data_IF_239582056694
#
_entry.id   IF_239582056694
#
_cell.length_a   1.000
_cell.length_b   1.000
_cell.length_c   1.000
_cell.angle_alpha   90.00
_cell.angle_beta   90.00
_cell.angle_gamma   90.00
#
_symmetry.space_group_name_H-M   'P 1'
#
loop_
_entity.id
_entity.type
_entity.pdbx_description
1 polymer ?
#
# COMPACT_ATOMS: atom_id res chain seq x y z
N UNK A 1 -6.38 -11.34 20.09
CA UNK A 1 -5.15 -10.73 20.28
C UNK A 1 -5.18 -10.10 19.05
N UNK A 2 -5.21 -8.61 19.38
CA UNK A 2 -4.87 -7.31 18.12
C UNK A 2 -3.72 -7.68 17.47
N UNK A 3 -4.04 -7.68 16.52
CA UNK A 3 -2.57 -7.65 15.65
C UNK A 3 -2.39 -6.42 15.14
N UNK A 4 -1.57 -5.20 16.16
CA UNK A 4 -1.48 -4.49 15.42
C UNK A 4 -0.31 -3.91 15.84
N UNK A 5 0.58 -2.54 14.96
CA UNK A 5 1.47 -2.30 15.44
C UNK A 5 2.27 -1.64 16.01
N UNK A 6 3.44 -1.05 16.32
CA UNK A 6 3.59 -0.30 17.31
C UNK A 6 3.18 1.18 16.57
N UNK A 7 3.37 2.33 17.43
CA UNK A 7 3.36 3.72 17.08
C UNK A 7 5.06 3.77 15.75
N UNK A 8 5.97 3.17 16.63
CA UNK A 8 6.91 3.37 15.89
C UNK A 8 7.28 2.85 14.05
N UNK A 9 6.69 1.33 14.29
CA UNK A 9 6.29 0.31 13.64
C UNK A 9 5.47 1.14 12.30
N UNK A 10 4.65 1.21 12.77
CA UNK A 10 3.40 2.43 11.87
C UNK A 10 3.79 3.14 11.55
N UNK A 11 4.49 4.22 11.91
CA UNK A 11 5.18 5.18 11.42
C UNK A 11 6.69 4.64 10.54
N UNK A 12 7.76 4.28 10.46
CA UNK A 12 8.41 3.65 10.03
C UNK A 12 8.00 2.86 8.23
N UNK A 13 6.42 2.07 8.91
CA UNK A 13 5.67 1.90 7.20
C UNK A 13 5.17 2.66 6.53
N UNK A 14 4.67 3.29 7.52
CA UNK A 14 3.92 4.46 6.49
C UNK A 14 4.70 5.64 5.44
N UNK A 15 5.86 6.09 6.83
CA UNK A 15 7.28 6.89 5.92
C UNK A 15 7.27 6.01 4.59
N UNK A 16 7.83 4.51 4.31
CA UNK A 16 8.32 4.14 3.41
C UNK A 16 7.01 4.01 2.42
N UNK A 17 5.79 3.58 2.50
CA UNK A 17 4.84 3.70 1.09
C UNK A 17 5.06 4.98 1.29
N UNK A 18 5.05 6.22 1.83
CA UNK A 18 5.07 7.35 1.02
C UNK A 18 5.75 7.47 0.27
N UNK A 19 6.88 7.56 0.54
CA UNK A 19 8.38 7.11 -0.55
C UNK A 19 8.29 6.49 -1.77
N UNK A 20 7.68 5.28 -1.70
CA UNK A 20 7.12 4.43 -2.79
C UNK A 20 5.77 5.04 -3.28
N UNK A 21 4.88 5.56 -2.99
CA UNK A 21 3.77 5.54 -3.45
C UNK A 21 4.04 7.36 -4.35
N UNK A 22 5.00 8.46 -4.04
CA UNK A 22 5.46 9.27 -4.78
C UNK A 22 6.63 8.87 -6.05
N UNK A 23 7.56 7.96 -5.50
CA UNK A 23 8.19 6.81 -6.63
C UNK A 23 7.45 6.43 -7.64
N UNK A 24 6.18 6.09 -7.26
CA UNK A 24 5.68 5.36 -8.77
C UNK A 24 4.97 6.07 -9.76
N UNK A 25 4.62 7.22 -8.93
CA UNK A 25 4.10 8.45 -9.98
C UNK A 25 5.10 9.31 -11.08
N UNK A 26 6.64 8.99 -10.45
CA UNK A 26 7.99 9.33 -11.57
C UNK A 26 7.44 8.64 -12.86
N UNK A 27 6.60 7.83 -13.12
CA UNK A 27 6.54 7.12 -14.32
C UNK A 27 7.15 5.71 -14.47
N UNK A 28 8.19 5.61 -13.72
CA UNK A 28 8.94 4.25 -14.05
C UNK A 28 8.18 3.13 -13.39
N UNK A 29 6.81 3.05 -13.25
CA UNK A 29 6.08 1.96 -12.89
C UNK A 29 5.73 1.72 -14.25
N UNK A 30 4.94 0.54 -15.03
CA UNK A 30 4.33 0.51 -15.62
C UNK A 30 3.43 1.30 -15.67
N UNK A 31 2.93 2.03 -17.13
CA UNK A 31 1.77 3.04 -17.68
C UNK A 31 0.68 2.31 -17.52
N UNK A 32 0.28 0.82 -17.55
CA UNK A 32 -0.76 -0.26 -17.91
C UNK A 32 -1.19 -0.07 -17.04
N UNK A 33 -0.80 -0.44 -14.93
CA UNK A 33 -0.83 -0.45 -13.85
C UNK A 33 -1.33 1.44 -13.65
N UNK A 34 -1.17 2.05 -13.96
CA UNK A 34 -1.44 3.69 -13.33
C UNK A 34 -3.11 3.58 -14.22
N UNK A 35 -2.89 3.78 -15.40
CA UNK A 35 -3.86 3.66 -16.51
C UNK A 35 -5.57 2.95 -15.90
N UNK A 36 -4.97 1.78 -14.94
CA UNK A 36 -5.90 0.54 -14.75
C UNK A 36 -6.51 1.26 -13.57
N UNK A 37 -6.03 2.14 -12.84
CA UNK A 37 -6.20 3.06 -11.55
C UNK A 37 -6.69 4.33 -11.90
N UNK A 38 -5.82 4.75 -12.74
CA UNK A 38 -6.89 6.01 -13.27
C UNK A 38 -8.01 5.91 -13.92
N UNK A 39 -8.68 4.69 -14.25
CA UNK A 39 -9.92 4.38 -14.71
C UNK A 39 -10.47 3.99 -13.42
N UNK A 40 -9.92 3.59 -12.49
CA UNK A 40 -10.79 3.61 -11.22
C UNK A 40 -11.48 4.60 -10.44
N UNK A 41 -9.97 5.78 -10.29
CA UNK A 41 -9.93 6.82 -9.72
C UNK A 41 -10.08 7.98 -10.79
N UNK A 42 -10.82 7.70 -11.61
CA UNK A 42 -11.05 8.79 -12.48
C UNK A 42 -11.92 10.29 -12.15
N UNK A 43 -11.94 10.89 -10.79
CA UNK A 43 -12.41 12.20 -10.12
C UNK A 43 -11.09 12.41 -9.77
N UNK A 44 -9.60 11.68 -9.34
CA UNK A 44 -8.42 12.16 -8.61
C UNK A 44 -7.75 12.86 -9.54
N UNK A 45 -7.45 14.07 -9.50
CA UNK A 45 -6.20 14.64 -10.36
C UNK A 45 -4.95 13.98 -9.59
N UNK A 46 -4.30 13.40 -10.47
CA UNK A 46 -3.06 13.45 -10.00
C UNK A 46 -2.22 14.94 -9.80
N UNK A 47 -2.25 15.06 -8.56
CA UNK A 47 -1.27 16.39 -8.19
C UNK A 47 -0.22 15.95 -8.13
N UNK A 48 0.89 16.72 -9.10
CA UNK A 48 2.14 16.67 -8.90
C UNK A 48 2.83 16.43 -8.21
N UNK A 49 3.83 15.68 -7.53
CA UNK A 49 4.85 15.28 -6.71
C UNK A 49 5.32 16.32 -6.23
N UNK A 50 4.82 16.92 -4.86
CA UNK A 50 6.32 17.92 -3.96
C UNK A 50 6.10 17.03 -3.19
N UNK A 51 6.09 15.86 -3.20
CA UNK A 51 6.21 14.64 -2.11
C UNK A 51 7.99 14.32 -2.25
N UNK A 52 8.27 14.00 -0.93
CA UNK A 52 10.18 12.92 -1.03
C UNK A 52 9.79 11.40 -1.96
N UNK A 53 10.43 11.37 -2.24
CA UNK A 53 10.97 10.07 -3.62
C UNK A 53 11.76 8.85 -3.01
N UNK A 54 11.88 8.04 -2.81
CA UNK A 54 12.98 7.34 -2.32
C UNK A 54 13.85 7.02 -3.59
N UNK A 55 14.68 6.02 -3.32
CA UNK A 55 15.82 5.78 -4.89
C UNK A 55 15.22 4.96 -5.67
N UNK A 56 15.79 4.25 -6.78
CA UNK A 56 15.13 3.63 -7.85
C UNK A 56 15.20 2.01 -7.05
N UNK A 57 16.00 2.02 -6.54
CA UNK A 57 16.87 0.75 -5.79
C UNK A 57 15.76 0.57 -4.59
N UNK A 58 15.53 1.34 -3.88
CA UNK A 58 14.33 1.05 -2.49
C UNK A 58 12.88 0.95 -3.35
N UNK A 59 12.55 1.77 -4.33
CA UNK A 59 11.24 1.89 -4.76
C UNK A 59 11.02 0.51 -5.31
N UNK A 60 11.68 -0.33 -6.24
CA UNK A 60 11.63 -1.46 -6.53
C UNK A 60 11.67 -2.66 -5.49
N UNK A 61 12.01 -2.30 -4.71
CA UNK A 61 12.62 -3.85 -3.20
C UNK A 61 10.93 -3.40 -2.48
N UNK A 62 10.59 -2.62 -2.34
CA UNK A 62 9.42 -1.86 -1.93
C UNK A 62 8.28 -2.70 -2.33
N UNK A 63 8.00 -2.24 -3.81
CA UNK A 63 6.83 -2.77 -5.07
C UNK A 63 7.26 -4.32 -4.94
N UNK A 64 8.13 -5.00 -5.37
CA UNK A 64 8.13 -6.54 -5.39
C UNK A 64 7.69 -6.90 -4.22
N UNK A 65 8.08 -6.44 -2.70
CA UNK A 65 7.41 -6.56 -1.93
C UNK A 65 6.02 -6.43 -1.76
N UNK A 66 5.29 -5.24 -1.81
CA UNK A 66 4.11 -5.36 -2.23
C UNK A 66 3.13 -6.38 -3.35
N UNK A 67 3.50 -6.53 -4.14
CA UNK A 67 3.56 -7.14 -4.79
C UNK A 67 3.08 -8.44 -4.47
N UNK A 68 4.21 -9.18 -3.70
CA UNK A 68 4.06 -10.53 -3.35
C UNK A 68 3.17 -10.87 -2.50
N UNK A 69 3.49 -10.03 -1.45
CA UNK A 69 2.13 -9.57 0.01
C UNK A 69 1.39 -9.61 -0.35
N UNK A 70 0.66 -8.42 -1.09
CA UNK A 70 -0.27 -7.75 -1.03
C UNK A 70 -0.88 -7.93 -2.53
N UNK A 71 -0.67 -7.91 -3.27
CA UNK A 71 -1.56 -7.69 -4.53
C UNK A 71 -1.32 -9.19 -5.20
N UNK A 72 -0.68 -10.52 -5.22
CA UNK A 72 -1.40 -11.55 -5.30
C UNK A 72 -2.00 -12.54 -4.50
N UNK A 73 -2.48 -11.81 -3.02
CA UNK A 73 -3.27 -12.34 -1.86
C UNK A 73 -4.70 -11.66 -2.08
N UNK A 74 -4.40 -10.21 -2.06
CA UNK A 74 -5.83 -9.36 -1.99
C UNK A 74 -5.97 -8.16 -2.87
N UNK A 75 -6.04 -8.30 -3.98
CA UNK A 75 -6.24 -7.25 -5.18
C UNK A 75 -7.25 -5.88 -4.20
N UNK A 76 -8.11 -6.04 -4.07
CA UNK A 76 -8.87 -5.00 -3.21
C UNK A 76 -8.22 -4.29 -2.26
N UNK A 77 -7.28 -4.90 -1.46
CA UNK A 77 -6.16 -4.21 -0.20
C UNK A 77 -5.03 -3.53 -0.79
N UNK A 78 -4.56 -4.53 -2.73
CA UNK A 78 -3.84 -3.68 -2.54
C UNK A 78 -4.18 -2.44 -3.59
N UNK A 79 -5.63 -2.41 -4.25
CA UNK A 79 -5.73 -1.46 -4.88
C UNK A 79 -6.44 0.16 -3.40
N UNK A 80 -6.37 -0.45 -2.95
CA UNK A 80 -6.89 0.51 -1.53
C UNK A 80 -5.61 1.28 -1.21
N UNK A 81 -4.60 0.51 -0.97
CA UNK A 81 -3.13 0.91 -0.79
C UNK A 81 -2.77 1.70 -1.62
N UNK A 82 -2.45 1.16 -3.02
CA UNK A 82 -2.44 1.92 -4.09
C UNK A 82 -3.43 3.15 -3.93
N UNK A 83 -4.59 3.69 -3.96
CA UNK A 83 -5.19 4.78 -4.40
C UNK A 83 -4.82 5.80 -3.28
N UNK A 84 -4.66 4.81 -1.93
CA UNK A 84 -3.89 5.84 -0.84
C UNK A 84 -2.29 6.43 -0.83
N UNK A 85 -1.92 5.82 -1.27
CA UNK A 85 -0.55 6.49 -1.06
C UNK A 85 0.65 6.81 -2.64
N UNK A 86 -0.12 5.71 -3.79
CA UNK A 86 0.26 6.56 -4.85
C UNK A 86 -0.75 7.48 -5.83
N UNK A 87 -1.87 7.45 -5.16
CA UNK A 87 -2.54 8.37 -5.85
C UNK A 87 -2.80 9.68 -4.60
N UNK A 88 -2.39 9.48 -3.79
CA UNK A 88 -2.76 10.36 -2.44
C UNK A 88 -4.03 10.59 -2.12
N UNK A 89 -4.49 9.55 -2.04
CA UNK A 89 -6.10 9.57 -1.77
C UNK A 89 -7.03 9.85 -0.22
N UNK A 90 -7.71 10.40 -0.12
CA UNK A 90 -7.92 10.60 1.21
C UNK A 90 -8.77 9.25 1.49
N UNK A 91 -8.67 8.36 3.21
CA UNK A 91 -10.03 7.50 3.25
C UNK A 91 -11.12 8.06 2.87
N UNK A 92 -11.76 9.45 3.30
CA UNK A 92 -13.11 9.20 2.64
C UNK A 92 -13.15 9.73 1.34
N UNK A 93 -12.10 10.10 0.42
CA UNK A 93 -12.57 9.66 -1.32
C UNK A 93 -12.39 8.27 -1.67
N UNK A 94 -11.85 7.35 -1.24
CA UNK A 94 -11.67 6.14 -1.18
C UNK A 94 -12.90 5.51 -0.98
N UNK A 95 -13.76 5.62 0.47
CA UNK A 95 -14.97 5.38 0.46
C UNK A 95 -16.23 5.66 -0.18
N UNK A 96 -16.04 6.62 -0.56
CA UNK A 96 -17.22 7.70 -1.33
C UNK A 96 -17.31 6.98 -2.77
N UNK A 97 -15.93 6.43 -3.02
CA UNK A 97 -16.02 5.63 -4.65
C UNK A 97 -16.25 4.23 -4.21
N UNK A 98 -15.95 3.46 -3.35
CA UNK A 98 -15.93 2.30 -3.08
C UNK A 98 -17.88 2.04 -2.29
N UNK A 99 -18.40 2.95 -2.24
CA UNK A 99 -19.67 3.61 -1.60
C UNK A 99 -20.94 3.60 -2.86
N UNK A 100 -19.83 3.84 -3.79
CA UNK A 100 -20.70 4.55 -5.42
C UNK A 100 -20.98 2.87 -6.11
N UNK A 101 -20.12 2.54 -6.07
CA UNK A 101 -19.41 1.18 -7.04
C UNK A 101 -20.04 0.01 -5.69
N UNK A 102 -20.47 0.02 -4.34
CA UNK A 102 -20.81 -1.24 -3.80
C UNK A 102 -22.14 -1.42 -4.27
N UNK A 103 -22.17 -3.20 -3.92
CA UNK A 103 -23.38 -3.91 -4.38
C UNK A 103 -24.46 -4.32 -2.44
N UNK A 104 -25.67 -4.65 -2.66
CA UNK A 104 -26.19 -5.02 -1.24
C UNK A 104 -25.78 -5.79 -0.79
N UNK A 105 -25.47 -6.58 0.24
CA UNK A 105 -24.64 -7.55 0.70
C UNK A 105 -25.25 -7.35 2.39
N UNK A 106 -25.05 -9.04 2.82
CA UNK A 106 -25.78 -9.60 4.18
C UNK A 106 -24.96 -9.18 5.34
N UNK A 107 -25.66 -7.78 5.63
CA UNK A 107 -25.59 -7.46 6.90
C UNK A 107 -25.90 -7.76 7.88
N UNK A 108 -25.27 -8.30 9.34
CA UNK A 108 -25.36 -8.13 10.68
C UNK A 108 -26.60 -6.75 10.92
N UNK A 109 -27.85 -6.52 11.79
CA UNK A 109 -28.45 -5.49 11.89
C UNK A 109 -28.91 -6.18 12.95
N UNK A 110 -29.62 -4.97 14.07
CA UNK A 110 -30.04 -4.88 15.12
C UNK A 110 -31.44 -6.24 15.16
N UNK A 111 -32.00 -5.76 13.79
CA UNK A 111 -33.46 -6.39 13.28
C UNK A 111 -32.87 -8.45 12.77
N UNK A 112 -31.45 -8.51 12.82
CA UNK A 112 -30.75 -10.01 12.06
C UNK A 112 -30.40 -9.64 11.26
N UNK A 113 -30.48 -10.55 10.34
CA UNK A 113 -29.54 -10.74 9.16
C UNK A 113 -30.52 -9.96 7.67
N UNK A 114 -29.77 -8.88 7.45
CA UNK A 114 -30.82 -8.12 6.31
C UNK A 114 -29.52 -8.11 4.95
N UNK A 115 -30.06 -7.93 3.99
CA UNK A 115 -29.65 -7.97 2.91
C UNK A 115 -29.86 -6.29 2.63
N UNK A 116 -28.45 -5.67 2.90
CA UNK A 116 -28.38 -4.31 2.87
C UNK A 116 -27.42 -3.50 1.87
N UNK A 117 -27.45 -2.22 1.40
CA UNK A 117 -26.44 -1.38 1.02
C UNK A 117 -25.66 -1.04 2.34
N UNK A 118 -24.37 -1.26 2.37
CA UNK A 118 -23.66 -0.80 3.15
C UNK A 118 -23.32 0.94 3.90
N UNK A 119 -23.68 1.26 4.23
CA UNK A 119 -23.33 2.81 4.96
C UNK A 119 -21.99 3.51 4.43
N UNK A 120 -22.00 5.06 4.35
CA UNK A 120 -20.32 5.54 3.86
C UNK A 120 -19.71 5.42 4.96
N UNK A 121 -20.27 5.56 6.17
CA UNK A 121 -19.57 5.12 7.12
C UNK A 121 -18.95 3.91 7.62
N UNK A 122 -20.09 2.88 7.44
CA UNK A 122 -19.33 1.45 7.21
C UNK A 122 -17.88 1.34 6.32
N UNK A 123 -18.41 2.12 5.05
CA UNK A 123 -17.21 1.61 4.14
C UNK A 123 -15.90 2.37 4.92
N UNK A 124 -15.70 3.58 5.10
CA UNK A 124 -15.09 4.56 5.93
C UNK A 124 -14.34 3.82 6.77
N UNK A 125 -15.08 3.01 7.91
CA UNK A 125 -14.34 2.03 8.81
C UNK A 125 -13.51 1.11 8.47
N UNK A 126 -14.14 0.37 7.01
CA UNK A 126 -13.33 -0.51 6.44
C UNK A 126 -12.40 0.11 5.30
N UNK A 127 -12.55 0.84 5.20
CA UNK A 127 -11.29 1.07 4.68
C UNK A 127 -9.92 1.72 5.41
N UNK A 128 -10.04 1.97 6.30
CA UNK A 128 -9.43 2.20 7.83
C UNK A 128 -8.94 1.19 8.17
N UNK A 129 -9.93 -0.13 8.37
CA UNK A 129 -9.50 -1.52 8.67
C UNK A 129 -8.35 -2.07 7.97
N UNK A 130 -8.32 -1.83 6.46
CA UNK A 130 -8.02 -2.60 5.17
C UNK A 130 -6.55 -1.85 5.35
N UNK A 131 -6.47 -0.60 5.21
CA UNK A 131 -5.23 -0.12 5.74
C UNK A 131 -4.52 -0.48 6.22
N UNK A 132 -4.85 -0.87 7.88
CA UNK A 132 -3.83 -1.09 8.63
C UNK A 132 -3.60 -2.70 8.90
N UNK A 133 -4.58 -3.08 8.35
CA UNK A 133 -4.01 -4.77 8.08
C UNK A 133 -2.85 -4.88 6.81
N UNK A 134 -2.88 -3.70 6.23
CA UNK A 134 -2.42 -4.39 4.66
C UNK A 134 -0.57 -3.70 5.52
N UNK A 135 -0.84 -3.04 6.10
CA UNK A 135 0.64 -2.39 7.02
C UNK A 135 1.06 -3.05 8.00
N UNK A 136 -0.21 -4.09 8.52
CA UNK A 136 0.43 -4.86 9.81
C UNK A 136 1.74 -6.00 8.89
N UNK A 137 0.39 -6.65 7.75
CA UNK A 137 1.09 -7.85 7.08
C UNK A 137 1.69 -7.62 5.79
N UNK A 138 2.71 -6.18 5.56
CA UNK A 138 3.86 -5.40 4.87
C UNK A 138 4.75 -5.73 5.93
N UNK A 139 4.48 -5.19 7.06
CA UNK A 139 5.94 -4.91 8.15
C UNK A 139 6.90 -5.39 8.16
N UNK A 140 6.80 -6.62 8.49
CA UNK A 140 7.95 -7.42 8.75
C UNK A 140 8.92 -8.20 7.00
N UNK A 141 7.56 -8.59 6.04
CA UNK A 141 8.30 -8.78 5.13
C UNK A 141 9.19 -7.67 4.36
N UNK A 142 8.55 -5.96 4.80
CA UNK A 142 10.22 -5.33 4.23
C UNK A 142 11.25 -4.65 4.64
N UNK A 143 10.87 -4.74 6.14
CA UNK A 143 11.82 -4.56 7.39
C UNK A 143 13.24 -6.03 6.95
N UNK A 144 12.57 -7.28 6.41
CA UNK A 144 13.71 -8.57 6.27
C UNK A 144 14.07 -7.89 4.99
N UNK A 145 13.50 -7.60 3.22
CA UNK A 145 13.84 -7.37 2.43
C UNK A 145 14.64 -6.36 2.57
N UNK A 146 14.70 -5.05 3.16
CA UNK A 146 15.93 -4.37 3.25
C UNK A 146 17.22 -4.94 4.07
N UNK A 147 16.97 -5.70 5.48
CA UNK A 147 18.00 -6.65 6.09
C UNK A 147 18.92 -7.11 5.51
N UNK A 148 18.06 -8.18 4.68
CA UNK A 148 18.89 -9.35 3.59
C UNK A 148 19.85 -7.99 2.63
N UNK A 149 19.19 -7.26 1.44
CA UNK A 149 20.04 -6.05 0.73
C UNK A 149 20.77 -5.75 1.70
N UNK A 150 21.21 -5.53 2.37
CA UNK A 150 22.07 -4.85 3.36
C UNK A 150 22.94 -5.65 3.73
N UNK A 151 22.85 -7.19 4.12
CA UNK A 151 23.59 -8.20 4.18
C UNK A 151 24.76 -8.41 2.99
N UNK A 152 23.71 -8.47 2.12
CA UNK A 152 24.42 -9.21 0.15
C UNK A 152 25.40 -7.65 -0.04
N UNK A 153 25.09 -6.51 0.66
CA UNK A 153 26.17 -5.26 0.36
C UNK A 153 27.16 -5.89 1.17
N UNK A 154 27.24 -6.00 2.39
CA UNK A 154 28.06 -6.22 3.16
C UNK A 154 29.38 -7.42 2.73
N UNK A 155 28.48 -8.60 2.36
CA UNK A 155 28.96 -9.59 1.72
C UNK A 155 30.09 -8.91 0.22
N UNK A 156 29.53 -8.48 -0.37
CA UNK A 156 30.41 -8.12 -1.82
C UNK A 156 31.21 -6.91 -1.38
N UNK A 157 31.28 -6.24 -0.40
CA UNK A 157 32.56 -5.20 -0.05
C UNK A 157 33.18 -5.89 0.41
N UNK A 158 33.39 -6.72 1.15
CA UNK A 158 33.97 -7.84 1.72
C UNK A 158 34.59 -8.49 1.00
N UNK A 159 34.37 -9.44 -0.23
CA UNK A 159 34.92 -10.18 -1.22
C UNK A 159 35.72 -9.06 -2.03
N UNK A 160 35.55 -8.20 -2.42
CA UNK A 160 36.14 -6.72 -3.53
C UNK A 160 37.41 -6.53 -2.57
N UNK A 161 37.53 -6.43 -0.91
CA UNK A 161 38.36 -5.80 -0.51
C UNK A 161 39.79 -7.27 -0.44
N UNK A 162 39.29 -8.30 0.17
CA UNK A 162 40.04 -9.31 -0.22
C UNK A 162 40.56 -9.75 -1.74
N UNK A 163 40.55 -10.10 -2.58
CA UNK A 163 40.94 -9.45 -4.15
C UNK A 163 41.81 -8.48 -4.22
N UNK A 164 41.58 -7.53 -3.02
CA UNK A 164 42.72 -6.42 -3.70
C UNK A 164 44.35 -6.33 -3.12
N UNK A 165 44.66 -7.98 -2.95
CA UNK A 165 45.86 -7.55 -2.13
C UNK A 165 46.96 -9.13 -3.35
#
# INVERSE_FOLDING_TARGET
MKLELTKEQHQWIDKWLQLWGAWCQTGKIDKAMINMIAKFMATVEPQAPSRPVCSDDDGMLIDAVIRHYLKNVDENAWKVIFAYYVCNSSEIRIASWLHAVSKPRLMKTRAGNQYKHPSISTIRREVKQVINAALFCLYQPLQNSFNDRERVRKIAKNSNNVLAF
#
